data_IF_233552930743
#
_entry.id   IF_233552930743
#
_cell.length_a   1.000
_cell.length_b   1.000
_cell.length_c   1.000
_cell.angle_alpha   90.00
_cell.angle_beta   90.00
_cell.angle_gamma   90.00
#
_symmetry.space_group_name_H-M   'P 1'
#
loop_
_entity.id
_entity.type
_entity.pdbx_description
1 polymer ?
#
# COMPACT_ATOMS: atom_id res chain seq x y z
N UNK A 1 -3.23 13.35 -2.37
CA UNK A 1 -2.29 12.82 -3.43
C UNK A 1 -2.38 11.55 -4.14
N UNK A 2 -3.86 10.13 -3.76
CA UNK A 2 -4.34 9.28 -4.34
C UNK A 2 -5.08 10.01 -5.49
N UNK A 3 -5.58 10.91 -5.65
CA UNK A 3 -6.40 11.36 -6.56
C UNK A 3 -5.89 11.79 -8.03
N UNK A 4 -4.19 12.16 -7.81
CA UNK A 4 -3.43 12.81 -9.28
C UNK A 4 -3.84 11.85 -9.99
N UNK A 5 -3.22 12.31 -11.32
CA UNK A 5 -3.75 11.47 -12.53
C UNK A 5 -2.30 11.61 -13.24
N UNK A 6 -1.09 11.93 -12.60
CA UNK A 6 0.12 11.96 -12.98
C UNK A 6 0.61 10.50 -13.36
N UNK A 7 2.18 10.65 -14.56
CA UNK A 7 2.44 9.70 -15.27
C UNK A 7 3.70 9.24 -13.84
N UNK A 8 3.65 7.71 -13.44
CA UNK A 8 4.17 7.23 -12.42
C UNK A 8 6.03 7.32 -13.59
N UNK A 9 6.84 6.80 -13.31
CA UNK A 9 8.60 7.19 -13.12
C UNK A 9 8.72 5.50 -13.17
N UNK A 10 7.96 4.79 -12.66
CA UNK A 10 8.45 3.71 -11.99
C UNK A 10 7.37 2.89 -12.11
N UNK A 11 7.72 1.52 -13.00
CA UNK A 11 6.66 0.47 -13.18
C UNK A 11 6.72 -0.04 -11.78
N UNK A 12 7.91 -0.42 -10.75
CA UNK A 12 8.18 -1.53 -9.63
C UNK A 12 8.78 -0.85 -8.79
N UNK A 13 8.00 -0.87 -7.27
CA UNK A 13 9.03 -0.26 -6.48
C UNK A 13 9.02 -0.99 -5.08
N UNK A 14 9.89 -1.04 -4.15
CA UNK A 14 10.34 -1.83 -3.01
C UNK A 14 10.85 -1.13 -2.14
N UNK A 15 9.96 -0.61 -0.84
CA UNK A 15 11.08 -0.53 0.30
C UNK A 15 11.03 -1.24 1.21
N UNK A 16 12.21 -2.09 1.68
CA UNK A 16 12.57 -3.21 2.57
C UNK A 16 14.06 -3.27 3.18
N UNK A 17 14.30 -4.24 4.62
CA UNK A 17 15.48 -3.44 4.58
C UNK A 17 15.58 -5.04 4.15
N UNK A 18 17.07 -5.65 3.45
CA UNK A 18 16.99 -6.43 2.89
C UNK A 18 18.19 -7.76 4.24
N UNK A 19 17.15 -8.74 4.75
CA UNK A 19 17.84 -8.74 5.86
C UNK A 19 17.42 -10.86 5.21
N UNK A 20 19.01 -11.25 5.99
CA UNK A 20 19.44 -12.64 5.01
C UNK A 20 19.21 -13.56 6.23
N UNK A 21 18.72 -15.24 6.08
CA UNK A 21 18.45 -15.69 7.08
C UNK A 21 19.61 -16.29 7.72
N UNK A 22 19.49 -15.91 9.31
CA UNK A 22 20.50 -16.23 10.10
C UNK A 22 19.90 -18.04 11.27
N UNK A 23 20.86 -18.57 11.68
CA UNK A 23 20.45 -19.70 12.20
C UNK A 23 19.46 -19.56 13.64
N UNK A 24 18.76 -20.36 13.98
CA UNK A 24 17.41 -20.21 14.53
C UNK A 24 16.61 -19.85 13.88
N UNK A 25 16.17 -18.96 13.26
CA UNK A 25 14.80 -18.17 12.33
C UNK A 25 14.49 -19.35 11.84
N UNK A 26 12.69 -19.22 12.47
CA UNK A 26 11.41 -20.25 12.38
C UNK A 26 11.49 -20.45 10.55
N UNK A 27 10.53 -20.95 9.86
CA UNK A 27 10.55 -21.69 8.78
C UNK A 27 9.90 -20.33 7.53
N UNK A 28 8.47 -20.00 8.80
CA UNK A 28 7.96 -18.45 8.25
C UNK A 28 8.93 -17.18 7.65
N UNK A 29 9.94 -16.90 8.73
CA UNK A 29 10.13 -16.18 8.99
C UNK A 29 11.78 -16.13 7.69
N UNK A 30 12.16 -16.82 7.72
CA UNK A 30 12.83 -17.74 6.24
C UNK A 30 12.25 -17.21 4.88
N UNK A 31 10.95 -17.87 4.54
CA UNK A 31 10.29 -17.49 3.76
C UNK A 31 9.73 -16.10 3.38
N UNK A 32 9.50 -14.94 4.37
CA UNK A 32 9.38 -14.25 4.37
C UNK A 32 10.78 -13.33 3.74
N UNK A 33 11.56 -13.85 4.65
CA UNK A 33 13.26 -13.18 3.84
C UNK A 33 13.52 -13.44 2.57
N UNK A 34 13.27 -14.99 2.40
CA UNK A 34 13.38 -15.38 0.66
C UNK A 34 12.39 -14.91 -0.11
N UNK A 35 11.51 -13.98 0.07
CA UNK A 35 10.50 -13.34 -0.65
C UNK A 35 11.16 -12.27 -0.51
N UNK A 36 11.54 -11.16 -0.36
CA UNK A 36 12.21 -10.24 0.17
C UNK A 36 13.23 -10.28 -0.76
N UNK A 37 14.19 -11.10 -0.48
CA UNK A 37 15.36 -11.27 -1.37
C UNK A 37 15.30 -11.74 -3.14
N UNK A 38 14.15 -12.67 -3.18
CA UNK A 38 13.73 -12.82 -4.39
C UNK A 38 13.14 -12.01 -5.44
N UNK A 39 11.94 -10.93 -4.66
CA UNK A 39 11.94 -9.12 -5.35
C UNK A 39 13.17 -8.80 -5.11
N UNK A 40 14.23 -8.43 -4.70
CA UNK A 40 15.50 -7.64 -4.94
C UNK A 40 16.13 -7.90 -6.20
N UNK A 41 16.09 -9.54 -6.12
CA UNK A 41 16.34 -10.13 -7.57
C UNK A 41 15.91 -9.41 -8.58
N UNK A 42 15.07 -10.08 -8.53
CA UNK A 42 13.73 -9.59 -9.74
C UNK A 42 14.08 -8.16 -10.35
N UNK A 43 14.29 -7.28 -9.51
CA UNK A 43 14.45 -5.86 -9.49
C UNK A 43 15.57 -5.52 -10.56
N UNK A 44 16.91 -6.17 -9.24
CA UNK A 44 18.26 -6.39 -10.19
C UNK A 44 17.99 -6.84 -11.40
N UNK A 45 17.37 -7.97 -11.90
CA UNK A 45 17.38 -8.86 -13.03
C UNK A 45 16.97 -7.85 -14.40
N UNK A 46 15.82 -6.88 -13.61
CA UNK A 46 15.31 -6.06 -14.56
C UNK A 46 16.11 -4.86 -15.21
N UNK A 47 17.30 -4.85 -14.78
CA UNK A 47 18.43 -3.71 -14.94
C UNK A 47 18.32 -2.32 -15.57
N UNK A 48 16.93 -2.07 -15.36
CA UNK A 48 16.18 -0.78 -16.20
C UNK A 48 15.54 -0.20 -14.72
N UNK A 49 15.98 1.44 -14.10
CA UNK A 49 15.26 2.05 -12.87
C UNK A 49 14.01 2.73 -13.04
N UNK A 50 13.65 2.73 -14.35
CA UNK A 50 12.32 2.82 -14.46
C UNK A 50 11.11 1.99 -14.82
N UNK A 51 11.76 0.75 -14.56
CA UNK A 51 11.23 -1.13 -14.69
C UNK A 51 10.73 -1.20 -13.13
N UNK A 52 12.28 -1.27 -12.61
CA UNK A 52 12.24 -1.66 -10.84
C UNK A 52 13.31 -0.78 -10.42
N UNK A 53 12.65 -0.06 -9.05
CA UNK A 53 13.29 0.94 -8.36
C UNK A 53 13.34 0.02 -6.64
N UNK A 54 14.51 -0.15 -6.15
CA UNK A 54 14.76 -0.93 -5.14
C UNK A 54 15.28 0.10 -3.92
N UNK A 55 14.07 0.79 -2.90
CA UNK A 55 15.12 1.02 -1.91
C UNK A 55 15.42 0.52 -0.45
N UNK A 56 16.87 0.20 -0.44
CA UNK A 56 17.55 -0.64 0.62
C UNK A 56 17.32 0.38 2.01
N UNK A 57 16.48 -0.20 2.93
CA UNK A 57 16.40 0.38 4.36
C UNK A 57 17.40 -0.35 4.99
N UNK A 58 18.46 0.95 5.68
CA UNK A 58 19.34 0.30 6.58
C UNK A 58 18.60 -0.22 8.10
N UNK A 59 18.82 -1.23 9.03
CA UNK A 59 18.75 -1.38 9.63
C UNK A 59 19.18 -0.84 10.87
N UNK A 60 20.33 0.19 11.14
CA UNK A 60 21.08 0.72 11.47
C UNK A 60 20.68 2.24 11.81
N UNK A 61 19.78 2.82 10.69
CA UNK A 61 19.44 3.76 10.11
C UNK A 61 17.87 4.24 10.95
N UNK A 62 17.12 3.22 10.95
CA UNK A 62 15.60 2.89 11.31
C UNK A 62 15.84 3.37 13.27
N UNK A 63 16.65 2.71 13.58
CA UNK A 63 16.83 2.87 15.26
C UNK A 63 17.71 4.48 15.46
N UNK A 64 18.83 5.01 14.87
CA UNK A 64 18.96 5.87 15.38
C UNK A 64 18.15 7.34 15.50
N UNK A 65 17.74 7.22 14.58
CA UNK A 65 17.05 8.33 14.84
C UNK A 65 15.37 8.57 14.19
N UNK A 66 14.25 8.32 15.46
CA UNK A 66 12.52 8.33 15.49
C UNK A 66 11.77 9.86 14.89
N UNK A 67 12.74 10.42 14.04
CA UNK A 67 12.62 11.80 13.45
C UNK A 67 13.11 12.44 12.13
N UNK A 68 14.03 11.44 11.24
CA UNK A 68 14.66 11.52 9.90
C UNK A 68 13.71 11.57 9.00
N UNK A 69 12.84 12.60 8.99
CA UNK A 69 11.74 12.97 7.52
C UNK A 69 12.56 12.94 6.46
N UNK A 70 13.87 12.80 6.46
CA UNK A 70 14.49 12.35 4.28
C UNK A 70 13.54 10.55 4.46
N UNK A 71 13.59 9.83 5.17
CA UNK A 71 13.28 8.85 5.05
C UNK A 71 11.51 8.31 4.86
N UNK A 72 11.09 9.19 5.17
CA UNK A 72 9.58 9.41 4.91
C UNK A 72 9.71 10.10 3.42
N UNK A 73 10.48 11.08 3.11
CA UNK A 73 10.22 11.77 2.12
C UNK A 73 10.74 10.59 0.35
N UNK A 74 11.75 10.01 1.15
CA UNK A 74 12.21 8.95 0.01
C UNK A 74 11.47 7.82 -0.24
N UNK A 75 10.63 7.32 0.68
CA UNK A 75 9.42 6.45 0.48
C UNK A 75 8.30 6.99 0.24
N UNK A 76 8.31 7.79 0.57
CA UNK A 76 6.58 8.88 -0.57
C UNK A 76 6.97 9.34 -1.57
N UNK A 77 8.33 9.99 -1.78
CA UNK A 77 8.68 9.68 -3.14
C UNK A 77 8.50 8.64 -4.10
N UNK A 78 8.99 7.49 -3.58
CA UNK A 78 9.08 6.69 -4.28
C UNK A 78 8.07 5.98 -4.95
N UNK A 79 6.93 6.10 -3.28
CA UNK A 79 5.71 5.37 -4.00
C UNK A 79 4.55 6.18 -4.58
N UNK A 80 5.21 7.36 -4.46
CA UNK A 80 4.46 8.50 -5.47
C UNK A 80 4.89 8.10 -6.99
N UNK A 81 6.03 7.99 -6.79
CA UNK A 81 6.57 7.99 -8.39
C UNK A 81 6.02 6.41 -8.81
N UNK A 82 5.32 5.94 -8.37
CA UNK A 82 5.44 4.59 -8.74
C UNK A 82 4.57 3.98 -9.14
N UNK A 83 4.11 2.52 -9.99
CA UNK A 83 2.49 2.40 -10.47
C UNK A 83 2.53 0.90 -9.24
N UNK A 84 3.52 0.32 -9.22
CA UNK A 84 2.88 -1.47 -8.57
C UNK A 84 4.29 -1.52 -7.27
N UNK A 85 3.54 -1.43 -6.48
CA UNK A 85 4.07 -1.21 -4.51
C UNK A 85 4.33 -3.14 -4.67
N UNK A 86 5.09 -4.06 -4.08
CA UNK A 86 5.09 -5.32 -4.10
C UNK A 86 4.98 -4.82 -2.20
N UNK A 87 4.13 -5.40 -1.54
CA UNK A 87 3.94 -5.35 0.02
C UNK A 87 4.17 -6.66 0.79
N UNK A 88 5.97 -6.96 0.51
CA UNK A 88 6.04 -8.39 1.51
C UNK A 88 5.45 -8.28 2.79
N UNK A 89 4.53 -9.22 3.00
CA UNK A 89 4.22 -9.58 4.75
C UNK A 89 5.79 -9.44 5.59
N UNK A 90 5.44 -9.22 7.13
CA UNK A 90 5.94 -9.33 7.63
C UNK A 90 6.12 -10.01 8.99
N UNK A 91 6.37 -10.05 10.09
CA UNK A 91 6.03 -10.90 11.12
C UNK A 91 4.37 -10.91 11.38
N UNK A 92 3.71 -9.88 11.08
CA UNK A 92 2.48 -9.82 10.49
C UNK A 92 1.91 -9.47 9.48
N UNK A 93 -0.01 -9.47 8.73
CA UNK A 93 0.12 -9.60 8.21
C UNK A 93 -0.61 -7.75 7.80
N UNK A 94 -0.35 -6.87 8.96
CA UNK A 94 -0.80 -5.49 8.71
C UNK A 94 0.86 -4.77 8.49
N UNK A 95 0.93 -3.89 7.92
CA UNK A 95 2.02 -3.24 7.72
C UNK A 95 1.31 -1.72 7.34
N UNK A 96 2.26 -0.85 7.89
CA UNK A 96 1.68 0.72 7.27
C UNK A 96 2.19 0.72 5.77
N UNK A 97 3.42 0.55 5.48
CA UNK A 97 3.30 0.51 4.23
C UNK A 97 2.10 0.67 3.04
N UNK A 98 1.00 -0.49 3.31
CA UNK A 98 0.32 -1.01 2.44
C UNK A 98 -0.87 0.39 2.51
N UNK A 99 -1.09 1.13 3.89
CA UNK A 99 -1.98 2.34 4.02
C UNK A 99 -1.05 3.32 2.84
N UNK A 100 0.48 3.36 2.94
CA UNK A 100 0.85 4.53 2.56
C UNK A 100 0.94 4.49 0.89
N UNK A 101 1.27 3.53 0.54
CA UNK A 101 1.26 3.23 -1.00
C UNK A 101 -0.46 3.75 -1.51
N UNK A 102 -1.35 3.19 -0.95
CA UNK A 102 -2.76 3.35 -1.52
C UNK A 102 -2.71 4.83 -1.59
N UNK A 103 -2.45 5.57 -0.24
CA UNK A 103 -2.09 6.77 -0.15
C UNK A 103 -2.07 8.04 -0.95
N UNK A 104 -1.03 7.09 -1.55
CA UNK A 104 -0.28 7.57 -2.15
C UNK A 104 -0.22 7.55 -3.97
N UNK A 105 -1.46 6.34 -4.05
CA UNK A 105 -2.28 6.12 -5.67
C UNK A 105 -0.98 4.66 -5.89
N UNK A 106 0.19 4.24 -5.25
CA UNK A 106 0.77 3.62 -6.03
C UNK A 106 -0.72 1.95 -5.80
N UNK A 107 -0.24 0.67 -6.70
CA UNK A 107 -1.44 -0.14 -6.58
C UNK A 107 -0.27 -1.00 -5.53
N UNK A 108 -1.16 -1.56 -4.83
CA UNK A 108 -0.61 -2.90 -3.62
C UNK A 108 -0.22 -4.27 -4.21
N UNK A 109 0.31 -4.65 -4.65
CA UNK A 109 0.65 -6.06 -4.65
C UNK A 109 1.04 -7.20 -3.47
N UNK A 110 -0.27 -7.31 -3.02
CA UNK A 110 0.04 -9.18 -2.27
C UNK A 110 0.58 -10.32 -2.21
N UNK A 111 0.54 -10.88 -1.15
CA UNK A 111 1.50 -12.12 -1.45
C UNK A 111 0.97 -13.28 0.05
N UNK A 112 0.39 -12.43 0.37
CA UNK A 112 -0.63 -13.70 1.48
C UNK A 112 -2.09 -13.39 1.65
N UNK A 113 -3.43 -13.95 1.80
CA UNK A 113 -4.67 -13.84 1.93
C UNK A 113 -4.98 -12.57 3.00
N UNK A 114 -4.37 -13.31 3.84
CA UNK A 114 -4.77 -12.11 5.32
C UNK A 114 -4.10 -10.60 5.43
N UNK A 115 -3.30 -10.14 4.14
CA UNK A 115 -3.35 -8.54 3.66
C UNK A 115 -4.80 -8.21 3.51
N UNK A 116 -5.37 -8.55 2.71
CA UNK A 116 -6.80 -8.37 2.02
C UNK A 116 -7.81 -8.19 2.92
N UNK A 117 -7.47 -9.04 4.53
CA UNK A 117 -8.76 -8.66 5.62
C UNK A 117 -8.72 -8.27 6.30
N UNK A 118 -7.05 -7.17 5.91
CA UNK A 118 -7.34 -5.96 7.15
C UNK A 118 -7.47 -4.86 7.05
N UNK A 119 -8.40 -4.31 7.94
CA UNK A 119 -9.09 -2.83 8.47
C UNK A 119 -10.36 -3.28 7.84
N UNK A 120 -11.22 -4.16 8.44
CA UNK A 120 -12.61 -4.57 7.62
C UNK A 120 -13.72 -3.55 7.53
N UNK A 121 -13.70 -2.35 8.61
CA UNK A 121 -14.43 -1.24 8.52
C UNK A 121 -13.94 -0.10 7.36
N UNK A 122 -12.95 -0.09 6.94
CA UNK A 122 -11.84 0.72 6.05
C UNK A 122 -12.38 0.08 4.41
N UNK A 123 -11.95 -1.15 4.65
CA UNK A 123 -11.60 -1.45 2.92
C UNK A 123 -12.79 -3.13 3.42
N UNK A 124 -13.31 -2.79 2.14
CA UNK A 124 -14.31 -3.78 2.07
C UNK A 124 -13.69 -4.53 0.56
N UNK A 125 -14.59 -5.20 0.00
CA UNK A 125 -14.60 -5.71 -1.42
C UNK A 125 -13.37 -4.52 -2.26
N UNK A 126 -13.18 -3.62 -2.13
CA UNK A 126 -12.85 -2.48 -3.18
C UNK A 126 -11.16 -2.68 -3.06
N UNK A 127 -10.85 -2.67 -2.28
CA UNK A 127 -9.08 -3.21 -2.04
C UNK A 127 -8.57 -4.49 -2.83
N UNK A 128 -9.86 -5.74 -2.62
CA UNK A 128 -8.85 -6.67 -3.60
C UNK A 128 -9.50 -6.22 -5.39
N UNK A 129 -10.41 -4.95 -5.39
CA UNK A 129 -10.34 -4.64 -6.99
C UNK A 129 -9.25 -3.88 -7.21
N UNK A 130 -8.79 -3.11 -6.09
CA UNK A 130 -7.14 -2.09 -6.58
C UNK A 130 -5.86 -2.60 -6.30
N UNK A 131 -5.83 -3.82 -6.49
CA UNK A 131 -4.77 -4.60 -5.90
C UNK A 131 -4.51 -5.97 -6.57
N UNK A 132 -2.99 -6.09 -6.73
CA UNK A 132 -2.59 -7.78 -7.54
C UNK A 132 -2.20 -8.61 -6.21
N UNK A 133 -2.59 -9.91 -6.58
CA UNK A 133 -2.09 -11.11 -5.63
C UNK A 133 -1.53 -12.42 -6.14
N UNK A 134 -0.73 -12.49 -5.87
CA UNK A 134 0.62 -13.56 -5.97
C UNK A 134 0.88 -14.51 -4.94
N UNK A 135 0.53 -15.33 -4.98
CA UNK A 135 1.06 -16.44 -3.84
C UNK A 135 2.68 -16.97 -3.08
N UNK A 136 3.11 -16.09 -2.16
CA UNK A 136 4.18 -15.84 -1.79
C UNK A 136 5.10 -17.40 -2.34
N UNK A 137 4.65 -18.39 -1.82
CA UNK A 137 5.51 -19.78 -2.28
C UNK A 137 5.01 -20.24 -4.07
N UNK A 138 4.80 -19.13 -4.78
CA UNK A 138 5.09 -19.29 -6.54
C UNK A 138 5.80 -18.27 -6.52
N UNK A 139 5.86 -17.10 -5.83
CA UNK A 139 6.86 -15.60 -5.97
C UNK A 139 8.09 -16.04 -5.48
N UNK A 140 8.36 -16.78 -4.53
CA UNK A 140 9.82 -17.30 -3.92
C UNK A 140 10.51 -19.07 -4.60
N UNK A 141 9.37 -19.65 -5.38
CA UNK A 141 9.29 -20.84 -6.16
C UNK A 141 10.29 -21.80 -4.75
N UNK A 142 10.34 -22.91 -5.09
CA UNK A 142 10.75 -24.25 -4.58
C UNK A 142 11.83 -25.39 -5.85
N UNK A 143 12.19 -26.64 -4.55
CA UNK A 143 13.12 -26.95 -5.32
C UNK A 143 12.68 -27.75 -6.77
N UNK A 144 10.91 -27.57 -6.91
CA UNK A 144 10.56 -27.97 -7.80
C UNK A 144 9.51 -27.62 -8.52
N UNK A 145 10.03 -25.97 -8.29
CA UNK A 145 8.96 -25.12 -8.72
C UNK A 145 10.19 -23.84 -9.53
N UNK A 146 10.03 -23.21 -10.53
CA UNK A 146 11.11 -21.50 -10.42
C UNK A 146 10.40 -20.51 -10.02
N UNK A 147 10.95 -19.68 -9.54
CA UNK A 147 10.58 -18.38 -8.93
C UNK A 147 9.89 -18.32 -10.41
N UNK A 148 8.59 -17.24 -9.52
CA UNK A 148 7.97 -16.08 -10.80
C UNK A 148 8.71 -14.78 -11.21
N UNK A 149 8.97 -14.45 -12.05
CA UNK A 149 9.21 -13.53 -12.73
C UNK A 149 8.25 -12.27 -12.66
N UNK A 150 8.30 -11.77 -10.98
CA UNK A 150 7.19 -10.58 -10.29
C UNK A 150 7.29 -9.51 -11.42
N UNK A 151 8.61 -9.08 -11.76
CA UNK A 151 8.25 -7.97 -12.68
C UNK A 151 8.09 -7.89 -14.11
N UNK A 152 8.13 -9.34 -14.44
CA UNK A 152 7.58 -9.53 -15.88
C UNK A 152 6.24 -9.53 -15.81
N UNK A 153 5.73 -10.07 -14.72
CA UNK A 153 4.05 -10.30 -14.69
C UNK A 153 3.41 -8.55 -14.82
N UNK A 154 4.28 -7.90 -13.89
CA UNK A 154 3.19 -6.85 -13.65
C UNK A 154 3.74 -6.05 -14.93
N UNK A 155 4.51 -5.98 -15.56
CA UNK A 155 4.58 -5.31 -17.04
C UNK A 155 3.63 -5.88 -18.11
N UNK A 156 3.31 -7.36 -17.94
CA UNK A 156 1.91 -8.26 -18.59
C UNK A 156 0.54 -7.10 -17.99
N UNK A 157 0.47 -6.50 -17.11
CA UNK A 157 -0.53 -5.76 -16.75
C UNK A 157 -1.29 -5.26 -17.35
N UNK A 158 -2.44 -5.01 -18.23
CA UNK A 158 -2.99 -4.10 -18.94
C UNK A 158 -3.44 -3.24 -18.43
N UNK A 159 -2.77 -1.86 -19.15
CA UNK A 159 -2.92 -0.35 -18.71
C UNK A 159 -4.37 0.24 -18.51
N UNK A 160 -5.74 -0.70 -18.89
CA UNK A 160 -7.08 -0.37 -18.74
C UNK A 160 -7.27 -1.27 -17.15
N UNK A 161 -6.70 -1.91 -16.90
CA UNK A 161 -6.62 -2.61 -15.69
C UNK A 161 -6.07 -2.23 -14.27
N UNK A 162 -4.64 -1.20 -14.94
CA UNK A 162 -4.01 -0.42 -13.96
C UNK A 162 -4.75 0.74 -13.49
N UNK A 163 -5.22 1.85 -15.01
CA UNK A 163 -6.40 2.72 -14.82
C UNK A 163 -7.63 2.59 -13.74
N UNK A 164 -8.22 0.91 -13.63
CA UNK A 164 -9.28 1.11 -13.34
C UNK A 164 -9.18 0.46 -11.17
N UNK A 165 -7.79 0.20 -11.00
CA UNK A 165 -7.01 0.26 -9.92
C UNK A 165 -6.92 1.47 -9.36
N UNK A 166 -6.05 2.21 -10.33
CA UNK A 166 -5.83 3.34 -9.86
C UNK A 166 -7.10 4.66 -9.96
N UNK A 167 -8.07 4.53 -10.58
CA UNK A 167 -9.65 4.91 -10.28
C UNK A 167 -10.47 4.35 -8.55
N UNK A 168 -10.51 3.21 -8.57
CA UNK A 168 -10.63 2.26 -7.03
C UNK A 168 -10.29 3.01 -6.14
N UNK A 169 -8.79 3.05 -6.02
CA UNK A 169 -8.04 3.51 -5.21
C UNK A 169 -8.31 5.32 -4.86
N UNK A 170 -8.58 6.04 -6.07
CA UNK A 170 -8.91 7.47 -6.14
C UNK A 170 -9.54 7.76 -5.19
N UNK A 171 -11.04 6.88 -5.56
CA UNK A 171 -12.53 6.65 -4.96
C UNK A 171 -12.67 6.48 -3.66
N UNK A 172 -11.60 5.80 -3.12
CA UNK A 172 -12.03 5.10 -2.07
C UNK A 172 -10.56 5.23 -0.61
N UNK A 173 -9.50 5.56 -1.18
CA UNK A 173 -8.04 5.29 -0.17
C UNK A 173 -8.22 6.73 0.90
N UNK A 174 -9.61 7.64 0.67
CA UNK A 174 -9.72 8.78 2.07
C UNK A 174 -10.45 7.60 3.12
N UNK A 175 -10.84 6.71 2.92
CA UNK A 175 -10.83 5.69 3.75
C UNK A 175 -9.88 5.19 4.79
N UNK A 176 -8.60 5.73 4.52
CA UNK A 176 -7.28 5.05 4.83
C UNK A 176 -7.14 5.94 5.72
N UNK A 177 -7.38 7.43 5.34
CA UNK A 177 -6.57 8.63 5.59
C UNK A 177 -6.75 8.91 6.97
N UNK A 178 -6.13 9.22 7.74
CA UNK A 178 -5.96 10.03 9.16
C UNK A 178 -5.85 11.14 8.66
N UNK A 179 -6.62 11.65 8.96
CA UNK A 179 -6.41 13.79 8.79
C UNK A 179 -6.50 13.72 10.06
N UNK A 180 -6.50 15.01 10.76
CA UNK A 180 -6.70 15.63 11.87
C UNK A 180 -7.17 17.31 10.81
N UNK A 181 -8.47 17.17 11.07
CA UNK A 181 -9.01 18.72 10.51
C UNK A 181 -9.55 19.51 11.92
N UNK A 182 -8.38 19.48 13.08
CA UNK A 182 -8.85 20.33 14.18
C UNK A 182 -8.48 21.77 13.78
N UNK A 183 -9.77 22.43 13.84
CA UNK A 183 -9.92 24.40 13.73
C UNK A 183 -8.50 24.23 14.88
N UNK A 184 -7.52 25.21 14.32
CA UNK A 184 -6.46 26.14 14.83
C UNK A 184 -5.24 24.85 15.03
N UNK A 185 -5.03 23.77 15.19
CA UNK A 185 -3.90 23.17 14.86
C UNK A 185 -2.76 22.94 13.38
N UNK A 186 -3.88 23.13 12.16
CA UNK A 186 -3.26 23.13 10.90
C UNK A 186 -3.87 24.44 10.50
N UNK A 187 -2.78 25.54 9.77
CA UNK A 187 -3.34 26.46 8.55
C UNK A 187 -4.44 25.46 7.88
N UNK A 188 -5.72 26.41 7.36
CA UNK A 188 -6.53 25.98 6.71
C UNK A 188 -5.85 25.54 5.37
N UNK A 189 -4.96 26.32 5.19
CA UNK A 189 -4.26 26.02 3.93
C UNK A 189 -2.99 25.06 3.85
N UNK A 190 -2.65 24.29 5.13
CA UNK A 190 -1.90 23.17 4.99
C UNK A 190 -2.78 21.84 5.57
N UNK A 191 -4.17 22.01 6.19
CA UNK A 191 -5.19 21.14 6.59
C UNK A 191 -5.24 20.10 4.68
N UNK A 192 -4.39 18.66 4.68
CA UNK A 192 -5.41 18.46 3.60
C UNK A 192 -6.35 17.80 3.64
N UNK A 193 -7.47 18.37 3.90
CA UNK A 193 -9.13 18.39 4.02
C UNK A 193 -9.23 17.27 2.90
N UNK A 194 -10.17 16.35 3.55
CA UNK A 194 -10.99 15.02 2.64
C UNK A 194 -11.91 15.63 2.86
N UNK A 195 -12.41 17.21 2.23
CA UNK A 195 -13.83 17.93 2.08
C UNK A 195 -14.47 17.40 3.36
N UNK A 196 -15.89 16.58 3.01
CA UNK A 196 -16.97 16.47 4.10
C UNK A 196 -17.14 14.51 4.17
N UNK A 197 -15.81 13.95 3.18
CA UNK A 197 -16.08 12.51 3.47
C UNK A 197 -15.61 12.06 5.08
N UNK A 198 -15.88 11.23 5.91
CA UNK A 198 -15.47 10.32 6.38
C UNK A 198 -13.76 9.71 5.90
N UNK A 199 -13.10 10.11 6.75
CA UNK A 199 -11.61 9.65 6.92
C UNK A 199 -11.33 8.05 7.49
N UNK A 200 -10.04 7.51 8.17
CA UNK A 200 -10.03 6.35 8.89
C UNK A 200 -10.79 6.78 9.89
N UNK A 201 -10.20 8.12 10.32
CA UNK A 201 -10.73 8.35 12.15
C UNK A 201 -11.65 7.93 12.44
N UNK A 202 -12.85 8.90 11.83
CA UNK A 202 -14.68 8.99 11.86
C UNK A 202 -15.00 7.24 11.41
N UNK A 203 -14.29 6.76 10.29
CA UNK A 203 -14.51 5.40 10.32
C UNK A 203 -14.40 4.60 11.30
N UNK A 204 -13.09 4.69 12.24
CA UNK A 204 -13.20 3.84 13.39
C UNK A 204 -13.88 4.61 14.31
N UNK A 205 -14.61 5.54 14.86
CA UNK A 205 -14.75 5.96 15.98
C UNK A 205 -16.28 5.71 15.30
N UNK A 206 -17.04 4.97 14.57
CA UNK A 206 -18.32 5.23 14.05
C UNK A 206 -18.37 3.39 13.92
N UNK A 207 -17.34 2.73 13.69
CA UNK A 207 -17.03 1.18 13.81
C UNK A 207 -17.14 0.66 15.36
N UNK A 208 -16.16 1.16 16.30
CA UNK A 208 -16.43 1.30 17.38
C UNK A 208 -17.82 1.30 18.23
N UNK A 209 -18.22 3.08 18.50
CA UNK A 209 -19.33 3.44 18.51
C UNK A 209 -20.50 1.90 18.81
N UNK A 210 -20.59 1.14 17.01
CA UNK A 210 -21.74 0.24 16.55
C UNK A 210 -21.21 -1.23 17.52
N UNK A 211 -20.42 -1.39 17.54
CA UNK A 211 -19.69 -2.48 18.44
C UNK A 211 -19.92 -2.49 19.75
N UNK A 212 -19.55 -1.17 20.66
CA UNK A 212 -20.34 -0.87 21.95
C UNK A 212 -21.63 -0.95 22.15
N UNK A 213 -22.50 -1.02 21.09
CA UNK A 213 -23.98 -0.82 21.13
C UNK A 213 -24.61 -1.59 21.03
N UNK A 214 -23.99 -2.97 20.33
CA UNK A 214 -24.11 -4.51 19.97
C UNK A 214 -23.22 -5.34 19.70
N UNK A 215 -23.30 -6.31 21.18
CA UNK A 215 -22.29 -7.18 21.16
C UNK A 215 -22.65 -8.04 20.12
N UNK A 216 -23.32 -8.70 19.51
CA UNK A 216 -23.76 -9.41 18.70
C UNK A 216 -23.23 -9.36 17.42
N UNK A 217 -22.62 -8.20 16.98
CA UNK A 217 -22.24 -7.93 15.43
C UNK A 217 -20.27 -8.67 15.98
N UNK A 218 -20.52 -10.54 15.16
CA UNK A 218 -19.22 -11.30 15.24
C UNK A 218 -18.08 -10.46 14.10
N UNK A 219 -17.09 -10.87 14.35
CA UNK A 219 -15.95 -10.49 13.68
C UNK A 219 -16.17 -10.76 12.40
N UNK A 220 -16.82 -11.53 11.97
CA UNK A 220 -17.58 -11.98 10.63
C UNK A 220 -18.50 -11.36 10.00
N UNK A 221 -19.43 -10.30 10.54
CA UNK A 221 -20.24 -9.61 10.08
C UNK A 221 -20.33 -7.91 10.52
N UNK A 222 -18.77 -7.61 10.45
CA UNK A 222 -18.18 -6.45 10.79
C UNK A 222 -18.90 -5.55 9.23
N UNK A 223 -19.88 -4.31 9.36
CA UNK A 223 -19.82 -3.74 8.09
C UNK A 223 -18.97 -3.26 7.66
N UNK A 224 -18.44 -3.07 6.44
CA UNK A 224 -17.84 -2.47 5.64
C UNK A 224 -18.61 -0.48 5.86
N UNK A 225 -17.71 0.07 6.39
CA UNK A 225 -18.28 1.69 6.60
C UNK A 225 -17.69 2.69 5.33
N UNK A 226 -16.96 2.44 4.76
CA UNK A 226 -16.18 3.43 4.06
C UNK A 226 -17.08 3.64 2.73
N UNK A 227 -17.34 4.64 2.21
CA UNK A 227 -18.27 5.19 0.79
C UNK A 227 -17.66 5.81 -0.01
N UNK A 228 -17.68 5.06 -1.50
CA UNK A 228 -17.68 5.42 -2.28
C UNK A 228 -17.39 6.90 -2.31
N UNK A 229 -16.71 7.62 -3.12
CA UNK A 229 -16.47 8.97 -3.99
C UNK A 229 -16.32 8.87 -4.91
N UNK A 230 -17.41 9.56 -5.90
CA UNK A 230 -17.34 9.72 -7.41
C UNK A 230 -15.90 10.28 -8.07
N UNK A 231 -15.20 10.07 -8.40
CA UNK A 231 -13.90 11.02 -9.36
C UNK A 231 -14.88 12.04 -10.14
N UNK A 232 -15.37 13.24 -10.24
CA UNK A 232 -15.94 14.40 -11.67
C UNK A 232 -14.79 14.06 -12.22
N UNK A 233 -14.86 14.03 -13.63
CA UNK A 233 -14.40 14.23 -15.00
C UNK A 233 -13.64 15.52 -15.09
N UNK A 234 -14.11 16.51 -14.24
CA UNK A 234 -13.92 17.69 -14.22
C UNK A 234 -12.41 18.15 -12.92
N UNK A 235 -12.81 17.64 -12.16
CA UNK A 235 -11.89 17.93 -11.34
C UNK A 235 -10.16 17.06 -10.96
N UNK A 236 -9.79 16.84 -12.57
CA UNK A 236 -8.28 16.75 -13.04
C UNK A 236 -7.53 17.74 -13.83
N UNK A 237 -8.84 18.99 -14.25
CA UNK A 237 -8.12 20.39 -14.46
C UNK A 237 -7.52 21.49 -14.13
N UNK A 238 -7.81 21.31 -12.19
CA UNK A 238 -7.06 21.96 -11.80
C UNK A 238 -6.19 22.13 -10.90
N UNK A 239 -5.59 20.95 -10.95
CA UNK A 239 -4.17 20.39 -10.49
C UNK A 239 -2.54 21.16 -11.49
N UNK A 240 -2.64 21.32 -12.58
CA UNK A 240 -1.71 21.52 -13.25
C UNK A 240 -1.36 23.07 -13.13
N UNK A 241 -1.84 24.34 -12.62
CA UNK A 241 -1.32 25.59 -12.10
C UNK A 241 -1.10 25.46 -10.38
N UNK A 242 -0.04 25.73 -9.91
CA UNK A 242 0.35 25.59 -8.85
C UNK A 242 1.93 25.66 -8.47
#
# INVERSE_FOLDING_TARGET
PWRSQHSRQHLVATASNLIHNYHGADAFTKQLNTLRLGMHRNCMDANDTRVCTHLALSPTAVYKKHNDLRMVRQIGGLYWNTTFCPMAVGDACTRKAIIDAVLLGCIPVFFHRCQLLQWPWHIGGWLERATLFYDMERVVGNRSRTPLDLVGELKRVPARAVARMQRTIAEHAHCLHYAVTEPGFVPAAAATRIGDVPGAFEIALQGAWRLSRNASIEASHRPHLCRRVPIDKDSAATSLIG
#
